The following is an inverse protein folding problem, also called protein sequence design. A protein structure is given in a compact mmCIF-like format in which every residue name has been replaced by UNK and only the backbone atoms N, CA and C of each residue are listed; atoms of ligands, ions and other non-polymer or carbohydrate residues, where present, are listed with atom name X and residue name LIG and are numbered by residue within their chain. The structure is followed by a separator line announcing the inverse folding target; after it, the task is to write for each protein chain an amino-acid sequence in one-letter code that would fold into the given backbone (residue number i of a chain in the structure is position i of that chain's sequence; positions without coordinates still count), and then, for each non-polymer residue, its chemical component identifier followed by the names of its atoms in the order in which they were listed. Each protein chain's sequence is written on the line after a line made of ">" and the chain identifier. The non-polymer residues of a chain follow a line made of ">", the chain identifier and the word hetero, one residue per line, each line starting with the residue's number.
data_IF_591338517848
#
_entry.id   IF_591338517848
#
_cell.length_a   1.000
_cell.length_b   1.000
_cell.length_c   1.000
_cell.angle_alpha   90.00
_cell.angle_beta   90.00
_cell.angle_gamma   90.00
#
_symmetry.space_group_name_H-M   'P 1'
#
loop_
_entity.id
_entity.type
_entity.pdbx_description
1 polymer ?
#
# COMPACT_ATOMS: atom_id res chain seq x y z
N UNK A 1 -4.39 -8.33 -11.64
CA UNK A 1 -4.96 -8.19 -11.36
C UNK A 1 -5.45 -6.48 -12.25
N UNK A 2 -6.74 -6.74 -12.32
CA UNK A 2 -7.71 -5.63 -13.16
C UNK A 2 -8.03 -4.36 -12.09
N UNK A 3 -8.34 -3.26 -13.22
CA UNK A 3 -8.84 -2.25 -12.25
C UNK A 3 -9.46 -1.79 -10.89
N UNK A 4 -10.55 -2.69 -11.82
CA UNK A 4 -12.10 -3.03 -10.82
C UNK A 4 -11.63 -3.91 -9.65
N UNK A 5 -10.84 -5.13 -9.58
CA UNK A 5 -9.95 -5.59 -8.43
C UNK A 5 -9.93 -4.93 -7.84
N UNK A 6 -8.87 -4.45 -8.13
CA UNK A 6 -7.87 -3.22 -7.06
C UNK A 6 -8.74 -1.99 -6.45
N UNK A 7 -9.86 -1.92 -7.24
CA UNK A 7 -10.59 -0.69 -6.58
C UNK A 7 -11.77 -1.30 -6.01
N UNK A 8 -11.56 -2.41 -5.19
CA UNK A 8 -13.05 -2.85 -4.75
C UNK A 8 -13.29 -2.10 -3.48
N UNK A 9 -15.25 -2.66 -3.45
CA UNK A 9 -15.38 -1.89 -2.43
C UNK A 9 -15.11 -2.69 -0.77
N UNK A 10 -14.10 -3.42 -0.79
CA UNK A 10 -13.72 -4.10 0.49
C UNK A 10 -11.94 -3.16 0.92
N UNK A 11 -12.03 -2.15 -0.10
CA UNK A 11 -10.75 -1.57 0.51
C UNK A 11 -11.30 -0.01 0.01
N UNK A 12 -10.45 1.05 0.50
CA UNK A 12 -10.53 2.61 0.49
C UNK A 12 -10.00 2.85 -0.79
N UNK A 13 -9.50 1.95 -1.84
CA UNK A 13 -9.50 3.25 -2.90
C UNK A 13 -10.08 3.50 -4.00
N UNK A 14 -11.32 2.98 -3.91
CA UNK A 14 -12.75 3.62 -4.56
C UNK A 14 -12.85 4.93 -4.13
N UNK A 15 -12.41 5.68 -2.91
CA UNK A 15 -12.53 7.26 -2.38
C UNK A 15 -11.23 7.71 -3.27
N UNK A 16 -10.59 7.24 -3.77
CA UNK A 16 -9.56 7.80 -4.78
C UNK A 16 -10.07 8.47 -5.95
N UNK A 17 -9.92 9.75 -6.02
CA UNK A 17 -10.68 10.46 -7.53
C UNK A 17 -9.58 10.04 -8.57
N UNK A 18 -10.34 9.59 -9.77
CA UNK A 18 -9.63 9.28 -11.06
C UNK A 18 -8.45 9.83 -10.93
N UNK A 19 -8.24 11.21 -11.38
CA UNK A 19 -7.17 11.86 -11.50
C UNK A 19 -5.76 11.62 -10.40
N UNK A 20 -6.11 11.25 -9.62
CA UNK A 20 -5.31 10.61 -8.34
C UNK A 20 -5.05 9.64 -8.45
N UNK A 21 -5.82 8.52 -9.08
CA UNK A 21 -5.40 7.50 -8.74
C UNK A 21 -4.40 7.49 -10.36
N UNK A 22 -4.52 7.66 -10.98
CA UNK A 22 -3.62 7.86 -11.76
C UNK A 22 -2.13 8.81 -12.01
N UNK A 23 -2.23 9.29 -11.04
CA UNK A 23 -1.18 9.91 -10.43
C UNK A 23 -0.19 9.37 -9.70
N UNK A 24 -0.75 8.33 -9.11
CA UNK A 24 0.07 7.83 -7.90
C UNK A 24 0.17 6.72 -8.23
N UNK A 25 -0.54 5.68 -9.29
CA UNK A 25 -0.35 4.40 -9.41
C UNK A 25 0.50 4.13 -10.68
N UNK A 26 1.12 3.01 -10.91
CA UNK A 26 1.89 2.47 -12.04
C UNK A 26 0.65 1.25 -12.58
N UNK A 27 0.13 1.56 -13.55
CA UNK A 27 -1.28 0.72 -14.34
C UNK A 27 -0.49 -0.82 -14.39
N UNK A 28 0.88 -0.73 -15.32
CA UNK A 28 1.63 -2.08 -15.57
C UNK A 28 1.55 -2.95 -14.60
N UNK A 29 2.41 -2.16 -13.27
CA UNK A 29 2.47 -3.08 -11.69
C UNK A 29 1.15 -3.81 -11.15
N UNK A 30 -0.44 -2.92 -11.52
CA UNK A 30 -1.74 -3.25 -11.42
C UNK A 30 -1.82 -4.64 -11.59
N UNK A 31 -1.87 -4.32 -13.47
CA UNK A 31 -2.25 -5.64 -14.19
C UNK A 31 -1.06 -6.88 -13.80
N UNK A 32 0.28 -6.97 -13.42
CA UNK A 32 1.51 -7.91 -13.33
C UNK A 32 1.20 -8.42 -11.80
N UNK A 33 0.02 -7.77 -11.00
CA UNK A 33 0.13 -8.59 -9.77
C UNK A 33 -0.98 -9.76 -9.43
N UNK A 34 -0.87 -10.77 -9.44
CA UNK A 34 -1.69 -12.10 -9.31
C UNK A 34 -2.96 -11.38 -8.12
N UNK A 35 -4.34 -11.37 -9.05
CA UNK A 35 -5.30 -11.70 -7.53
C UNK A 35 -5.65 -12.98 -6.80
N UNK A 36 -5.05 -13.03 -5.59
CA UNK A 36 -4.75 -13.96 -4.54
C UNK A 36 -5.37 -13.04 -3.21
N UNK A 37 -5.74 -13.82 -2.31
CA UNK A 37 -6.22 -13.45 -1.14
C UNK A 37 -4.99 -12.04 -0.68
N UNK A 38 -3.71 -12.93 -0.53
CA UNK A 38 -2.53 -11.92 0.14
C UNK A 38 -2.61 -10.42 -0.97
N UNK A 39 -2.53 -10.56 -1.48
CA UNK A 39 -2.49 -9.76 -2.55
C UNK A 39 -3.27 -8.24 -2.47
N UNK A 40 -4.75 -8.90 -2.39
CA UNK A 40 -6.07 -7.98 -1.77
C UNK A 40 -5.57 -7.31 -0.52
N UNK A 41 -4.97 -8.93 0.52
CA UNK A 41 -4.52 -7.88 1.73
C UNK A 41 -3.41 -6.74 1.85
N UNK A 42 -3.17 -6.88 0.49
CA UNK A 42 -1.51 -5.54 0.61
C UNK A 42 -2.08 -4.54 -0.21
N UNK A 43 -3.45 -4.54 -1.02
CA UNK A 43 -4.36 -3.30 -1.41
C UNK A 43 -4.43 -2.58 -0.28
N UNK A 44 -5.48 -3.93 0.46
CA UNK A 44 -6.35 -3.32 1.44
C UNK A 44 -5.59 -2.37 2.84
N UNK A 45 -4.11 -2.87 2.70
CA UNK A 45 -3.49 -2.17 3.96
C UNK A 45 -2.81 -0.85 3.14
N UNK A 46 -2.21 -1.15 2.02
CA UNK A 46 -2.45 0.20 1.11
C UNK A 46 -3.00 1.48 1.12
N UNK A 47 -4.17 0.61 1.18
CA UNK A 47 -5.74 1.67 1.11
C UNK A 47 -5.85 2.68 2.50
N UNK A 48 -5.92 1.84 3.80
CA UNK A 48 -5.91 2.45 5.11
C UNK A 48 -4.94 3.35 5.26
N UNK A 49 -3.26 3.28 4.38
CA UNK A 49 -2.31 4.32 4.80
C UNK A 49 -2.93 5.38 3.76
N UNK A 50 -3.24 5.57 2.50
CA UNK A 50 -4.12 6.43 1.42
C UNK A 50 -5.12 7.49 2.43
N UNK A 51 -5.72 7.08 3.25
CA UNK A 51 -6.60 7.70 3.79
C UNK A 51 -6.33 7.88 5.00
N UNK A 52 -4.95 7.95 5.54
CA UNK A 52 -4.44 8.43 6.72
C UNK A 52 -4.40 7.29 7.85
N UNK A 53 -4.39 6.24 8.01
CA UNK A 53 -4.68 4.93 8.94
C UNK A 53 -3.02 4.20 8.50
N UNK A 54 -2.23 4.59 9.25
CA UNK A 54 -0.92 4.11 8.68
C UNK A 54 -0.51 2.88 10.54
N UNK A 55 -1.45 3.30 11.04
CA UNK A 55 -0.37 2.58 12.58
C UNK A 55 -1.15 1.15 12.46
N UNK A 56 -2.38 0.84 11.97
CA UNK A 56 -2.75 -0.85 11.91
C UNK A 56 -2.38 -1.07 10.65
N UNK A 57 -1.80 -0.65 9.34
CA UNK A 57 -1.18 -1.43 8.92
C UNK A 57 -0.35 -2.16 9.15
N UNK A 58 1.01 -0.80 9.45
CA UNK A 58 1.93 -1.92 9.84
C UNK A 58 2.22 -2.11 11.17
N UNK A 59 1.42 -2.22 12.14
CA UNK A 59 1.02 -2.85 13.15
C UNK A 59 0.75 -4.63 12.56
N UNK A 60 -0.02 -4.77 11.51
CA UNK A 60 -0.36 -5.66 10.65
C UNK A 60 0.48 -6.38 10.49
N UNK A 61 1.61 -5.87 9.61
CA UNK A 61 2.51 -6.03 8.18
C UNK A 61 4.09 -6.82 9.32
N UNK A 62 4.13 -5.99 10.98
CA UNK A 62 5.03 -6.43 11.51
C UNK A 62 4.91 -8.01 12.15
N UNK A 63 3.65 -8.24 12.40
CA UNK A 63 3.39 -9.64 12.75
C UNK A 63 3.73 -10.68 11.92
N UNK A 64 4.27 -10.47 10.25
CA UNK A 64 4.41 -10.99 9.29
C UNK A 64 5.41 -11.61 9.73
N UNK A 65 6.10 -12.92 8.69
CA UNK A 65 7.79 -13.50 8.96
C UNK A 65 8.00 -12.24 7.60
N UNK A 66 9.35 -12.26 7.78
CA UNK A 66 10.35 -11.28 7.05
C UNK A 66 10.29 -11.09 5.93
N UNK A 67 10.13 -12.20 5.21
CA UNK A 67 9.72 -12.34 3.60
C UNK A 67 8.87 -12.06 3.26
N UNK A 68 7.45 -11.81 4.10
CA UNK A 68 6.19 -11.35 3.59
C UNK A 68 5.88 -9.98 3.97
N UNK A 69 6.79 -9.36 4.96
CA UNK A 69 7.12 -8.42 5.58
C UNK A 69 7.45 -7.53 3.90
N UNK A 70 9.00 -8.06 3.54
CA UNK A 70 9.80 -7.29 2.38
C UNK A 70 9.07 -7.76 0.96
N UNK A 71 8.00 -8.55 0.79
CA UNK A 71 6.87 -8.82 -0.08
C UNK A 71 6.13 -7.68 -0.33
N UNK A 72 5.20 -7.28 0.94
CA UNK A 72 4.56 -6.33 1.25
C UNK A 72 4.92 -4.82 1.07
N UNK A 73 6.44 -4.33 1.29
CA UNK A 73 6.65 -3.17 0.79
C UNK A 73 7.23 -3.21 -0.39
N UNK A 74 7.87 -3.77 -1.26
CA UNK A 74 8.15 -4.05 -2.11
C UNK A 74 6.75 -3.83 -3.31
N UNK A 75 6.03 -4.26 -3.10
CA UNK A 75 4.17 -4.85 -3.91
C UNK A 75 3.84 -3.24 -3.93
N UNK A 76 4.39 -1.97 -2.86
CA UNK A 76 3.18 -0.95 -2.76
C UNK A 76 4.76 0.32 -3.61
N UNK A 77 6.10 -0.42 -3.47
CA UNK A 77 6.69 0.56 -4.18
C UNK A 77 7.16 -0.04 -5.78
N UNK A 78 6.58 -0.73 -6.01
CA UNK A 78 5.84 -1.28 -7.50
C UNK A 78 4.89 -0.61 -7.66
N UNK A 79 3.99 -0.47 -7.22
CA UNK A 79 2.43 -0.16 -6.98
C UNK A 79 2.77 1.74 -7.29
N UNK A 80 3.55 2.17 -6.69
CA UNK A 80 3.19 3.84 -6.71
C UNK A 80 4.36 4.57 -7.64
N UNK A 81 3.73 4.91 -8.46
CA UNK A 81 4.72 5.22 -9.52
C UNK A 81 5.34 7.26 -8.88
N UNK A 82 3.93 7.73 -8.21
CA UNK A 82 4.80 9.03 -7.53
C UNK A 82 5.41 9.23 -6.79
N UNK A 83 6.37 10.45 -6.54
CA UNK A 83 7.87 10.60 -5.82
C UNK A 83 7.31 10.98 -5.06
N UNK A 84 6.23 11.55 -4.60
CA UNK A 84 6.09 12.61 -3.35
C UNK A 84 5.15 11.34 -2.62
N UNK A 85 4.75 10.70 -3.02
CA UNK A 85 3.75 9.90 -2.05
C UNK A 85 4.37 8.45 -1.58
N UNK A 86 5.77 7.96 -2.81
CA UNK A 86 6.76 7.34 -2.40
C UNK A 86 7.76 7.48 -1.42
N UNK A 87 8.24 8.81 -0.83
CA UNK A 87 8.97 9.76 -0.36
C UNK A 87 8.18 9.65 0.84
N UNK A 88 6.83 9.87 1.07
CA UNK A 88 5.78 9.95 2.25
C UNK A 88 5.98 8.47 3.02
N UNK A 89 5.61 7.46 2.19
CA UNK A 89 5.23 5.96 2.40
C UNK A 89 6.88 5.41 3.07
N UNK A 90 7.83 5.72 2.31
CA UNK A 90 9.12 5.08 3.26
C UNK A 90 9.31 5.93 4.21
N UNK A 91 9.50 7.34 4.25
CA UNK A 91 9.86 7.82 5.45
C UNK A 91 9.11 7.76 6.71
N UNK A 92 7.66 7.10 6.46
CA UNK A 92 6.26 6.85 7.36
C UNK A 92 7.00 4.91 8.11
N UNK A 93 7.04 4.21 6.75
CA UNK A 93 7.92 2.74 7.15
C UNK A 93 9.16 3.13 8.42
N UNK A 94 10.32 3.62 7.51
CA UNK A 94 11.43 3.74 8.24
C UNK A 94 11.29 4.79 10.01
N UNK A 95 9.94 5.70 10.23
CA UNK A 95 9.91 5.74 11.07
C UNK A 95 8.90 4.59 11.93
N UNK A 96 8.60 4.12 11.60
CA UNK A 96 7.56 2.89 12.53
C UNK A 96 8.77 1.38 12.60
N UNK A 97 9.99 1.31 12.13
CA UNK A 97 10.91 0.76 12.08
C UNK A 97 11.73 0.58 13.20
N UNK A 98 12.48 2.09 13.46
CA UNK A 98 13.52 2.35 14.56
C UNK A 98 12.67 3.17 15.78
N UNK A 99 11.21 2.46 15.86
CA UNK A 99 10.51 3.09 17.04
C UNK A 99 10.29 4.27 17.40
N UNK A 100 9.78 4.87 16.00
CA UNK A 100 9.07 6.15 16.38
C UNK A 100 7.82 6.08 16.29
N UNK A 101 7.08 5.34 16.90
CA UNK A 101 5.76 4.59 16.82
C UNK A 101 4.41 5.85 16.95
N UNK A 102 4.59 6.72 17.66
CA UNK A 102 4.07 7.82 18.42
C UNK A 102 3.83 8.62 17.24
N UNK A 103 4.92 9.02 16.36
CA UNK A 103 4.69 10.08 15.35
C UNK A 103 3.68 9.86 14.34
N UNK A 104 2.79 8.50 14.41
CA UNK A 104 2.37 7.71 12.82
C UNK A 104 0.86 7.93 13.58
#
# INVERSE_FOLDING_TARGET
>A
MDIEEFVSEENHMCNLGEDLFYKIFELGSIYDLPDNEFNRKIIYWLSQYLVGNLREPLDAISELNMFNQFYVHETWFSLIKCPIEMKSLSKRIIQYHIGLRTLL
#
